data_IF_564338592065
#
_entry.id   IF_564338592065
#
_cell.length_a   1.000
_cell.length_b   1.000
_cell.length_c   1.000
_cell.angle_alpha   90.00
_cell.angle_beta   90.00
_cell.angle_gamma   90.00
#
_symmetry.space_group_name_H-M   'P 1'
#
loop_
_entity.id
_entity.type
_entity.pdbx_description
1 polymer ?
#
# COMPACT_ATOMS: atom_id res chain seq x y z
N UNK A 1 12.48 3.54 -21.97
CA UNK A 1 10.85 4.67 -21.66
C UNK A 1 9.93 3.17 -21.91
N UNK A 2 9.32 2.86 -21.30
CA UNK A 2 8.12 1.87 -20.85
C UNK A 2 6.81 2.50 -22.17
N UNK A 3 6.22 1.82 -22.92
CA UNK A 3 5.70 1.78 -23.98
C UNK A 3 4.21 2.05 -23.15
N UNK A 4 3.67 3.19 -23.42
CA UNK A 4 2.19 3.79 -23.06
C UNK A 4 1.51 2.90 -22.74
N UNK A 5 1.17 1.83 -24.01
CA UNK A 5 0.27 1.07 -23.79
C UNK A 5 0.59 -0.80 -22.85
N UNK A 6 1.45 -0.76 -22.06
CA UNK A 6 1.57 -1.49 -21.46
C UNK A 6 1.45 -1.08 -19.83
N UNK A 7 1.29 -0.22 -19.95
CA UNK A 7 0.71 0.45 -18.76
C UNK A 7 -0.77 0.11 -17.69
N UNK A 8 -0.22 -0.30 -16.79
CA UNK A 8 -1.44 -0.58 -15.79
C UNK A 8 -2.42 0.68 -15.64
N UNK A 9 -3.58 0.56 -16.01
CA UNK A 9 -4.36 1.48 -16.29
C UNK A 9 -5.27 2.30 -14.86
N UNK A 10 -4.54 1.53 -13.67
CA UNK A 10 -4.78 1.59 -12.53
C UNK A 10 -3.97 2.61 -11.69
N UNK A 11 -2.77 2.58 -12.07
CA UNK A 11 -1.39 3.60 -11.77
C UNK A 11 -1.75 4.87 -12.78
N UNK A 12 -1.42 6.35 -11.66
CA UNK A 12 -1.51 7.21 -12.04
C UNK A 12 -0.37 7.99 -13.19
N UNK A 13 -0.64 8.79 -13.85
CA UNK A 13 0.72 9.32 -14.82
C UNK A 13 1.95 9.71 -14.28
N UNK A 14 1.63 10.49 -13.15
CA UNK A 14 2.69 11.00 -12.67
C UNK A 14 2.29 10.43 -11.36
N UNK A 15 4.05 10.08 -11.12
CA UNK A 15 4.24 10.18 -9.62
C UNK A 15 5.31 11.42 -9.14
N UNK A 16 5.85 11.72 -7.75
CA UNK A 16 6.40 12.24 -7.27
C UNK A 16 7.20 11.94 -5.95
N UNK A 17 8.63 11.82 -6.29
CA UNK A 17 9.88 11.12 -5.93
C UNK A 17 10.51 12.03 -5.13
N UNK A 18 10.55 11.56 -3.44
CA UNK A 18 11.52 12.29 -2.79
C UNK A 18 12.40 11.97 -1.84
N UNK A 19 13.37 13.02 -1.42
CA UNK A 19 14.81 12.25 -0.57
C UNK A 19 14.41 12.69 0.78
N UNK A 20 14.98 12.16 1.33
CA UNK A 20 14.26 12.51 2.96
C UNK A 20 15.87 13.62 3.80
N UNK A 21 16.37 13.93 4.70
CA UNK A 21 17.16 14.45 5.54
C UNK A 21 18.07 13.65 5.65
N UNK A 22 17.25 11.96 6.24
CA UNK A 22 17.74 10.38 6.40
C UNK A 22 18.57 9.90 5.44
N UNK A 23 18.63 10.42 3.73
CA UNK A 23 19.28 9.63 3.14
C UNK A 23 17.99 8.70 2.48
N UNK A 24 17.20 8.56 2.90
CA UNK A 24 16.37 7.57 2.28
C UNK A 24 15.46 8.55 1.07
N UNK A 25 15.02 7.40 -0.13
CA UNK A 25 14.12 7.71 -1.50
C UNK A 25 12.84 7.17 -1.20
N UNK A 26 12.00 8.27 -1.64
CA UNK A 26 10.49 7.88 -1.57
C UNK A 26 10.04 8.36 -2.60
N UNK A 27 9.14 7.37 -2.83
CA UNK A 27 8.05 7.47 -4.00
C UNK A 27 6.34 8.01 -3.32
N UNK A 28 6.11 8.38 -4.03
CA UNK A 28 4.37 8.80 -3.81
C UNK A 28 3.53 8.48 -5.12
N UNK A 29 2.96 7.75 -5.45
CA UNK A 29 2.15 7.92 -6.69
C UNK A 29 0.49 7.92 -6.86
N UNK A 30 0.18 8.27 -7.74
CA UNK A 30 -1.14 8.35 -7.68
C UNK A 30 -1.81 6.72 -8.12
N UNK A 31 -2.95 6.17 -7.59
CA UNK A 31 -3.52 4.89 -7.78
C UNK A 31 -5.22 5.29 -7.96
N UNK A 32 -6.13 4.40 -8.84
CA UNK A 32 -7.19 4.69 -9.31
C UNK A 32 -7.74 4.63 -8.15
N UNK A 33 -9.40 4.86 -7.62
CA UNK A 33 -10.07 4.65 -6.75
C UNK A 33 -10.07 3.18 -6.18
N UNK A 34 -10.60 2.12 -7.63
CA UNK A 34 -10.79 0.77 -7.20
C UNK A 34 -9.62 0.27 -6.70
N UNK A 35 -8.16 0.11 -6.98
CA UNK A 35 -7.41 -0.04 -6.77
C UNK A 35 -6.52 0.67 -4.95
N UNK A 36 -7.25 2.03 -5.20
CA UNK A 36 -7.29 2.52 -3.58
C UNK A 36 -8.23 1.57 -2.59
N UNK A 37 -9.09 1.60 -2.69
CA UNK A 37 -9.81 0.38 -2.23
C UNK A 37 -9.53 -0.67 -1.93
N UNK A 38 -9.09 -1.00 -2.56
CA UNK A 38 -8.34 -2.42 -2.23
C UNK A 38 -7.10 -2.82 -1.67
N UNK A 39 -6.16 -1.58 -1.81
CA UNK A 39 -5.09 -1.54 -1.24
C UNK A 39 -5.40 -1.33 0.23
N UNK A 40 -6.28 -0.06 0.71
CA UNK A 40 -6.93 -0.02 1.80
C UNK A 40 -7.26 -1.11 2.72
N UNK A 41 -8.05 -2.17 2.15
CA UNK A 41 -8.24 -2.99 2.72
C UNK A 41 -7.14 -3.91 3.50
N UNK A 42 -6.38 -4.01 2.30
CA UNK A 42 -5.53 -5.02 2.83
C UNK A 42 -4.31 -4.46 3.86
N UNK A 43 -3.95 -3.33 4.01
CA UNK A 43 -3.31 -2.45 4.90
C UNK A 43 -3.97 -2.96 6.49
N UNK A 44 -5.74 -2.66 6.03
CA UNK A 44 -6.11 -3.13 7.45
C UNK A 44 -6.19 -4.07 7.84
N UNK A 45 -5.97 -5.22 7.16
CA UNK A 45 -5.93 -6.81 8.03
C UNK A 45 -4.49 -6.79 7.56
N UNK A 46 -3.55 -6.35 7.16
CA UNK A 46 -2.23 -6.36 7.53
C UNK A 46 -1.14 -5.55 8.41
N UNK A 47 -1.80 -4.39 8.78
CA UNK A 47 -2.13 -4.07 10.51
C UNK A 47 -2.54 -4.88 11.83
N UNK A 48 -2.98 -6.15 11.67
CA UNK A 48 -3.57 -6.79 12.33
C UNK A 48 -2.44 -7.95 12.92
N UNK A 49 -1.89 -8.33 11.91
CA UNK A 49 -1.01 -9.48 11.14
C UNK A 49 0.61 -9.11 11.46
N UNK A 50 0.23 -7.84 11.51
CA UNK A 50 2.50 -7.49 11.20
C UNK A 50 2.32 -6.92 12.91
N UNK A 51 3.57 -7.21 13.27
CA UNK A 51 3.62 -6.37 14.98
C UNK A 51 4.03 -5.23 14.43
N UNK A 52 3.54 -4.51 15.05
CA UNK A 52 3.76 -2.65 14.97
C UNK A 52 5.31 -1.95 15.68
N UNK A 53 5.70 -1.41 14.75
CA UNK A 53 7.33 -0.90 14.68
C UNK A 53 7.11 -0.13 16.57
N UNK A 54 7.97 -0.46 17.14
CA UNK A 54 7.60 0.19 18.59
C UNK A 54 6.80 -0.11 19.44
N UNK A 55 5.73 -0.79 19.26
CA UNK A 55 4.35 -1.19 19.70
C UNK A 55 3.39 -0.72 19.58
N UNK A 56 3.76 0.66 18.61
CA UNK A 56 2.87 1.46 18.31
C UNK A 56 1.96 1.24 17.05
N UNK A 57 0.26 1.69 17.18
CA UNK A 57 -0.79 1.39 15.99
C UNK A 57 -0.46 1.69 14.71
N UNK A 58 -0.50 1.17 13.86
CA UNK A 58 0.47 1.94 12.18
C UNK A 58 -0.14 3.03 12.19
N UNK A 59 -1.69 3.44 12.22
CA UNK A 59 -2.12 4.58 12.16
C UNK A 59 -1.22 5.75 12.92
N UNK A 60 -0.91 5.73 14.42
CA UNK A 60 -0.55 6.49 15.07
C UNK A 60 1.12 6.23 14.28
N UNK A 61 1.92 5.57 14.15
CA UNK A 61 2.99 5.76 13.44
C UNK A 61 3.83 6.52 12.23
N UNK A 62 2.36 6.60 11.15
CA UNK A 62 1.98 7.01 10.06
C UNK A 62 1.87 8.64 10.21
N UNK A 63 1.02 8.98 11.41
CA UNK A 63 0.40 10.07 11.84
C UNK A 63 1.77 11.27 11.76
N UNK A 64 1.48 12.59 11.12
CA UNK A 64 2.03 13.60 11.10
C UNK A 64 2.12 14.42 12.55
N UNK A 65 3.57 14.36 13.53
CA UNK A 65 3.62 14.96 14.44
C UNK A 65 4.67 16.07 14.38
N UNK A 66 3.55 17.31 15.07
CA UNK A 66 4.57 18.60 15.47
C UNK A 66 4.43 18.95 16.80
N UNK A 67 5.26 20.02 17.59
CA UNK A 67 4.90 19.50 18.73
C UNK A 67 3.81 19.76 19.94
N UNK A 68 2.80 20.41 18.74
CA UNK A 68 1.45 20.51 18.76
C UNK A 68 0.15 19.99 18.17
N UNK A 69 0.71 19.81 17.13
CA UNK A 69 -0.47 18.64 16.15
C UNK A 69 -0.05 17.90 15.40
N UNK A 70 -0.97 16.73 15.48
CA UNK A 70 -0.99 15.54 15.35
C UNK A 70 -2.15 15.36 14.29
N UNK A 71 -2.09 15.43 12.94
CA UNK A 71 -2.73 15.30 11.82
C UNK A 71 -2.45 13.69 11.58
N UNK A 72 -3.80 12.82 11.58
CA UNK A 72 -4.03 11.32 10.86
C UNK A 72 -3.65 11.40 9.22
N UNK A 73 -2.61 10.55 9.02
CA UNK A 73 -2.78 10.66 7.61
C UNK A 73 -4.07 10.13 6.87
N UNK A 74 -4.62 10.66 5.89
CA UNK A 74 -6.14 10.83 4.79
C UNK A 74 -5.35 10.92 3.77
N UNK A 75 -6.31 9.66 2.60
CA UNK A 75 -6.09 9.04 1.36
C UNK A 75 -4.86 8.35 0.95
N UNK A 76 -4.16 8.05 1.95
CA UNK A 76 -2.86 7.29 1.60
C UNK A 76 -2.94 5.92 1.83
N UNK A 77 -2.19 5.43 0.88
CA UNK A 77 -2.16 3.23 1.28
C UNK A 77 -0.20 3.42 1.78
N UNK A 78 0.47 2.90 2.70
CA UNK A 78 1.23 2.70 3.10
C UNK A 78 1.95 1.57 2.06
N UNK A 79 2.69 1.98 1.08
CA UNK A 79 3.55 0.88 0.44
C UNK A 79 4.46 0.18 1.19
N UNK A 80 5.00 0.61 2.00
CA UNK A 80 5.99 -0.47 3.38
C UNK A 80 5.62 -1.48 4.05
N UNK A 81 3.81 -1.40 4.26
CA UNK A 81 3.40 -1.77 5.00
C UNK A 81 2.62 -3.17 3.80
N UNK A 82 1.96 -2.36 2.82
CA UNK A 82 1.92 -3.31 1.90
C UNK A 82 2.87 -4.49 1.22
N UNK A 83 3.66 -4.09 1.34
CA UNK A 83 5.25 -4.89 0.50
C UNK A 83 5.42 -6.07 1.49
N UNK A 84 5.13 -6.25 3.26
CA UNK A 84 5.34 -7.29 3.87
C UNK A 84 4.39 -8.63 3.81
N UNK A 85 3.47 -8.36 2.90
CA UNK A 85 2.83 -9.41 2.18
C UNK A 85 3.74 -10.29 1.77
N UNK A 86 4.73 -9.92 0.68
CA UNK A 86 5.89 -10.76 0.32
C UNK A 86 6.39 -11.82 1.35
N UNK A 87 6.35 -11.53 2.52
CA UNK A 87 7.54 -11.82 3.87
C UNK A 87 6.33 -13.00 4.72
N UNK A 88 4.94 -12.40 4.42
CA UNK A 88 4.28 -13.37 4.92
C UNK A 88 4.02 -15.22 4.98
N UNK A 89 3.89 -15.79 5.80
CA UNK A 89 3.68 -17.23 5.77
C UNK A 89 2.62 -17.69 5.29
N UNK A 90 2.51 -18.71 4.59
CA UNK A 90 1.25 -19.09 4.08
C UNK A 90 0.10 -19.25 4.77
N UNK A 91 0.18 -19.69 5.91
CA UNK A 91 -1.19 -19.67 6.53
C UNK A 91 -1.23 -18.26 7.41
N UNK A 92 -0.35 -17.25 7.05
CA UNK A 92 -0.73 -15.47 7.15
C UNK A 92 -1.62 -15.27 6.11
N UNK A 93 -0.95 -15.20 4.99
CA UNK A 93 -1.14 -15.12 3.75
C UNK A 93 -2.84 -15.90 3.76
N UNK A 94 -3.09 -16.90 3.88
CA UNK A 94 -4.44 -17.82 3.75
C UNK A 94 -5.51 -17.07 4.79
N UNK A 95 -5.09 -16.39 5.99
CA UNK A 95 -5.98 -15.62 6.46
C UNK A 95 -5.86 -14.54 6.49
N UNK A 96 -5.57 -13.82 5.36
CA UNK A 96 -5.39 -12.67 4.67
C UNK A 96 -6.74 -12.16 3.72
N UNK A 97 -6.08 -13.14 2.60
CA UNK A 97 -7.30 -13.35 1.39
C UNK A 97 -8.26 -14.13 2.15
N UNK A 98 -8.64 -14.31 3.02
CA UNK A 98 -9.71 -15.22 3.55
C UNK A 98 -11.18 -13.76 3.78
N UNK A 99 -12.20 -13.92 3.03
CA UNK A 99 -13.27 -13.07 2.63
C UNK A 99 -12.66 -11.67 1.81
N UNK A 100 -11.12 -11.46 0.98
CA UNK A 100 -11.14 -10.12 0.49
C UNK A 100 -11.64 -10.68 -0.59
N UNK A 101 -12.19 -9.27 -0.79
CA UNK A 101 -12.70 -8.95 -2.02
C UNK A 101 -11.96 -8.41 -3.45
N UNK A 102 -11.39 -9.63 -4.26
CA UNK A 102 -10.46 -8.56 -5.43
C UNK A 102 -11.48 -8.06 -6.32
N UNK A 103 -10.71 -7.00 -6.94
CA UNK A 103 -11.50 -6.39 -8.05
C UNK A 103 -11.40 -7.24 -9.42
N UNK A 104 -12.41 -7.47 -9.77
CA UNK A 104 -12.45 -8.66 -11.53
C UNK A 104 -11.25 -7.99 -12.30
N UNK A 105 -11.18 -6.62 -12.52
CA UNK A 105 -9.84 -6.17 -13.70
C UNK A 105 -8.47 -6.34 -12.98
N UNK A 106 -8.28 -6.63 -11.70
CA UNK A 106 -7.03 -7.12 -11.14
C UNK A 106 -6.81 -8.44 -11.26
N UNK A 107 -7.48 -9.43 -11.49
CA UNK A 107 -7.64 -10.83 -11.65
C UNK A 107 -7.17 -10.96 -12.89
N UNK A 108 -8.01 -10.76 -13.77
CA UNK A 108 -7.81 -10.41 -15.25
C UNK A 108 -6.57 -9.83 -15.90
N UNK A 109 -5.86 -9.03 -14.91
CA UNK A 109 -4.71 -8.59 -15.79
C UNK A 109 -3.56 -9.14 -14.95
N UNK A 110 -3.89 -9.83 -13.80
CA UNK A 110 -2.42 -11.09 -13.51
C UNK A 110 -2.25 -12.23 -14.48
N UNK A 111 -3.88 -12.47 -15.12
CA UNK A 111 -3.73 -14.10 -16.15
C UNK A 111 -3.56 -13.36 -17.07
N UNK A 112 -3.76 -11.95 -17.76
CA UNK A 112 -2.98 -11.75 -19.01
C UNK A 112 -1.31 -11.87 -19.41
N UNK A 113 -0.83 -11.50 -18.20
CA UNK A 113 0.87 -11.51 -18.06
C UNK A 113 1.07 -12.08 -17.46
N UNK A 114 1.15 -13.88 -17.54
CA UNK A 114 1.05 -14.85 -17.06
C UNK A 114 0.95 -15.69 -18.45
#
# INVERSE_FOLDING_TARGET
MQNPEERWPAVGQSGCMYGSVQGSLGLIFQVSPILFAFLKELESRLADLVVPVGGFAHHAWRAFKEERMVKMAQNFVDGDLIETVLDLTSEDKARLVKGLRIPVRLVISVFLYL
#
